data_IF_568920940641
#
_entry.id   IF_568920940641
#
_cell.length_a   1.000
_cell.length_b   1.000
_cell.length_c   1.000
_cell.angle_alpha   90.00
_cell.angle_beta   90.00
_cell.angle_gamma   90.00
#
_symmetry.space_group_name_H-M   'P 1'
#
loop_
_entity.id
_entity.type
_entity.pdbx_description
1 polymer ?
#
# COMPACT_ATOMS: atom_id res chain seq x y z
N UNK A 1 8.70 5.94 0.99
CA UNK A 1 7.45 5.94 0.19
C UNK A 1 6.83 4.55 -0.44
N UNK A 2 5.83 4.40 -0.85
CA UNK A 2 5.41 2.94 -1.53
C UNK A 2 4.45 3.27 -2.47
N UNK A 3 4.45 2.88 -3.84
CA UNK A 3 3.10 3.55 -4.35
C UNK A 3 2.58 2.11 -4.50
N UNK A 4 1.00 1.65 -4.23
CA UNK A 4 0.34 0.52 -3.85
C UNK A 4 -0.61 1.01 -5.07
N UNK A 5 -1.57 -0.72 -5.62
CA UNK A 5 -2.50 -0.74 -6.18
C UNK A 5 -3.52 -0.78 -5.31
N UNK A 6 -4.64 0.20 -5.70
CA UNK A 6 -5.80 0.44 -4.63
C UNK A 6 -6.74 -1.32 -4.26
N UNK A 7 -6.34 -1.91 -5.24
CA UNK A 7 -6.82 -3.57 -4.84
C UNK A 7 -6.48 -4.09 -3.89
N UNK A 8 -4.67 -3.68 -3.25
CA UNK A 8 -3.98 -3.88 -2.06
C UNK A 8 -4.75 -3.36 -1.05
N UNK A 9 -4.98 -4.06 0.35
CA UNK A 9 -5.38 -3.35 1.10
C UNK A 9 -3.83 -2.42 2.00
N UNK A 10 -3.82 -1.88 2.77
CA UNK A 10 -2.49 -1.29 3.23
C UNK A 10 -2.13 -2.01 4.55
N UNK A 11 -2.75 -2.82 5.04
CA UNK A 11 -2.24 -4.02 5.85
C UNK A 11 -1.51 -5.00 5.34
N UNK A 12 -2.04 -5.40 4.34
CA UNK A 12 -1.47 -6.40 3.37
C UNK A 12 -0.05 -6.08 2.98
N UNK A 13 -0.22 -4.80 2.41
CA UNK A 13 1.45 -3.94 1.63
C UNK A 13 2.20 -4.42 3.54
N UNK A 14 2.07 -3.72 4.51
CA UNK A 14 2.71 -3.97 5.59
C UNK A 14 3.14 -4.93 6.04
N UNK A 15 2.10 -6.30 5.76
CA UNK A 15 2.57 -7.82 6.14
C UNK A 15 3.20 -8.29 5.18
N UNK A 16 3.71 -8.03 3.76
CA UNK A 16 4.38 -7.91 2.85
C UNK A 16 5.97 -7.56 3.34
N UNK A 17 6.10 -6.12 3.37
CA UNK A 17 6.84 -5.51 3.79
C UNK A 17 7.86 -5.48 4.55
N UNK A 18 6.94 -6.28 6.08
CA UNK A 18 7.66 -6.24 7.57
C UNK A 18 8.16 -8.06 7.57
N UNK A 19 6.95 -8.85 7.20
CA UNK A 19 6.66 -10.24 7.27
C UNK A 19 8.10 -10.78 6.28
N UNK A 20 8.60 -10.25 4.93
CA UNK A 20 8.89 -10.50 4.34
C UNK A 20 10.89 -10.39 4.36
N UNK A 21 10.48 -8.63 4.42
CA UNK A 21 12.03 -7.96 5.28
C UNK A 21 12.44 -9.14 6.00
N UNK A 22 11.48 -9.10 7.37
CA UNK A 22 12.16 -10.31 8.57
C UNK A 22 12.42 -11.40 8.06
N UNK A 23 12.14 -12.39 7.25
CA UNK A 23 12.78 -13.70 6.46
C UNK A 23 13.66 -13.77 5.99
N UNK A 24 13.79 -12.81 5.01
CA UNK A 24 15.08 -12.34 4.28
C UNK A 24 15.95 -12.16 5.80
N UNK A 25 15.65 -11.12 6.23
CA UNK A 25 17.14 -10.92 7.32
C UNK A 25 17.64 -12.05 7.71
N UNK A 26 16.40 -12.85 8.59
CA UNK A 26 16.85 -13.83 9.41
C UNK A 26 17.43 -15.38 8.73
N UNK A 27 17.23 -15.20 7.32
CA UNK A 27 17.90 -16.00 6.18
C UNK A 27 19.51 -15.90 5.96
N UNK A 28 19.45 -14.28 5.51
CA UNK A 28 20.93 -14.49 5.55
C UNK A 28 21.84 -13.81 6.50
N UNK A 29 21.23 -13.61 7.78
CA UNK A 29 21.61 -13.04 9.03
C UNK A 29 21.26 -14.56 9.87
N UNK A 30 21.89 -15.73 10.13
CA UNK A 30 21.22 -16.52 10.79
C UNK A 30 21.85 -16.16 12.47
N UNK A 31 22.71 -15.76 12.53
CA UNK A 31 23.61 -15.37 13.82
C UNK A 31 22.49 -14.21 14.56
N UNK A 32 21.59 -13.87 13.72
CA UNK A 32 20.95 -12.29 14.47
C UNK A 32 19.95 -13.09 15.57
N UNK A 33 19.84 -14.56 15.38
CA UNK A 33 18.56 -15.51 16.18
C UNK A 33 19.57 -15.76 17.34
N UNK A 34 20.46 -14.67 18.28
CA UNK A 34 21.34 -15.20 19.78
C UNK A 34 20.78 -13.80 19.88
N UNK A 35 20.28 -12.51 19.09
CA UNK A 35 20.03 -11.11 19.78
C UNK A 35 18.31 -11.65 19.61
N UNK A 36 18.11 -12.06 18.56
CA UNK A 36 16.52 -12.12 18.75
C UNK A 36 15.87 -13.42 18.51
N UNK A 37 16.11 -13.94 20.15
CA UNK A 37 15.34 -15.85 19.68
C UNK A 37 14.29 -16.34 19.46
N UNK A 38 13.17 -15.42 19.80
CA UNK A 38 12.18 -15.14 18.88
C UNK A 38 11.40 -14.64 17.85
N UNK A 39 12.89 -14.69 16.67
CA UNK A 39 12.55 -14.03 15.29
C UNK A 39 11.24 -12.88 15.24
N UNK A 40 11.36 -11.94 15.98
CA UNK A 40 10.36 -10.97 16.46
C UNK A 40 11.69 -9.59 15.50
N UNK A 41 11.49 -9.47 14.18
CA UNK A 41 12.53 -8.38 13.72
C UNK A 41 11.73 -6.90 14.02
N UNK A 42 10.40 -6.81 13.96
CA UNK A 42 9.58 -5.45 13.74
C UNK A 42 8.92 -5.41 15.12
N UNK A 43 8.34 -4.27 15.76
CA UNK A 43 7.42 -4.15 16.34
C UNK A 43 6.03 -4.21 16.01
N UNK A 44 5.16 -4.54 16.86
CA UNK A 44 3.62 -5.07 16.25
C UNK A 44 3.16 -3.62 15.54
N UNK A 45 2.96 -2.37 16.12
CA UNK A 45 2.31 -1.33 15.57
C UNK A 45 2.58 -1.07 14.22
N UNK A 46 1.53 -0.32 13.51
CA UNK A 46 1.67 -0.08 12.37
C UNK A 46 1.20 1.14 11.88
N UNK A 47 1.41 2.08 11.45
CA UNK A 47 1.14 3.58 10.59
C UNK A 47 1.36 3.66 9.31
N UNK A 48 0.75 4.24 8.66
CA UNK A 48 0.59 4.53 7.35
C UNK A 48 -0.09 5.91 7.15
N UNK A 49 -0.09 6.86 5.86
CA UNK A 49 -0.37 8.18 5.89
C UNK A 49 0.10 8.14 4.32
N UNK A 50 -1.42 8.58 3.66
CA UNK A 50 -1.26 9.27 2.52
C UNK A 50 -0.34 10.63 2.07
N UNK A 51 0.10 10.06 0.66
CA UNK A 51 0.61 11.07 0.03
C UNK A 51 0.25 11.55 -0.88
N UNK A 52 -0.60 13.33 -0.71
CA UNK A 52 -1.24 13.95 -2.16
C UNK A 52 -0.69 14.86 -2.10
N UNK A 53 -0.35 15.02 -3.78
CA UNK A 53 0.52 16.19 -4.12
C UNK A 53 -0.12 16.23 -5.77
N UNK A 54 -0.49 15.27 -6.33
CA UNK A 54 -0.86 15.33 -7.85
C UNK A 54 -2.46 15.25 -8.24
N UNK A 55 -3.47 14.66 -7.33
CA UNK A 55 -4.67 14.40 -7.68
C UNK A 55 -5.62 15.30 -7.43
N UNK A 56 -5.56 16.45 -7.08
CA UNK A 56 -6.84 17.06 -7.32
C UNK A 56 -7.40 17.97 -8.67
N UNK A 57 -6.24 18.23 -9.28
CA UNK A 57 -7.18 18.85 -10.65
C UNK A 57 -7.03 17.47 -11.75
N UNK A 58 -6.86 16.33 -11.48
CA UNK A 58 -6.92 15.03 -12.14
C UNK A 58 -7.91 14.40 -11.66
N UNK A 59 -8.34 14.61 -10.28
CA UNK A 59 -9.92 13.93 -10.00
C UNK A 59 -10.89 14.97 -10.54
N UNK A 60 -10.31 16.29 -10.71
CA UNK A 60 -11.70 17.03 -10.79
C UNK A 60 -11.98 16.84 -12.66
N UNK A 61 -10.61 17.18 -13.24
CA UNK A 61 -10.72 16.11 -14.59
C UNK A 61 -11.93 15.01 -15.27
N UNK A 62 -11.44 14.39 -13.79
CA UNK A 62 -12.41 13.15 -14.17
C UNK A 62 -13.30 12.97 -13.79
N UNK A 63 -13.96 14.07 -12.84
CA UNK A 63 -15.15 13.88 -12.45
C UNK A 63 -16.27 14.83 -13.51
N UNK A 64 -15.37 16.02 -14.09
CA UNK A 64 -15.88 16.75 -14.99
C UNK A 64 -16.19 15.85 -16.20
N UNK A 65 -15.85 14.84 -16.71
CA UNK A 65 -15.62 14.11 -18.20
C UNK A 65 -16.53 13.04 -18.05
N UNK A 66 -16.69 12.66 -16.90
CA UNK A 66 -18.01 11.68 -16.21
C UNK A 66 -19.22 11.60 -17.35
N UNK A 67 -19.19 12.74 -17.23
CA UNK A 67 -21.06 12.77 -17.99
C UNK A 67 -20.94 12.89 -19.47
N UNK A 68 -19.58 12.84 -20.32
CA UNK A 68 -19.02 12.77 -21.25
C UNK A 68 -19.60 10.84 -21.67
N UNK A 69 -18.99 10.34 -20.68
CA UNK A 69 -18.79 9.15 -20.81
C UNK A 69 -19.94 8.02 -20.78
N UNK A 70 -21.05 9.08 -20.30
CA UNK A 70 -21.89 7.90 -19.55
C UNK A 70 -23.66 9.00 -20.17
N UNK A 71 -23.23 8.99 -21.76
CA UNK A 71 -24.45 9.34 -22.35
C UNK A 71 -25.87 8.17 -22.35
N UNK A 72 -25.97 8.37 -21.34
CA UNK A 72 -27.67 7.62 -20.93
C UNK A 72 -28.65 8.09 -21.95
N UNK A 73 -28.74 7.83 -22.62
CA UNK A 73 -29.72 7.83 -24.49
C UNK A 73 -30.67 7.64 -23.64
N UNK A 74 -31.50 8.48 -23.07
CA UNK A 74 -32.94 8.94 -22.79
C UNK A 74 -33.64 8.37 -23.83
N UNK A 75 -34.00 7.68 -24.59
CA UNK A 75 -34.78 7.77 -25.70
C UNK A 75 -36.21 7.87 -25.11
N UNK A 76 -36.90 9.10 -24.74
CA UNK A 76 -38.17 9.65 -25.16
C UNK A 76 -38.85 8.88 -26.57
#
# INVERSE_FOLDING_TARGET
>A
VVEVSFTISVSKVLQFLKGGSAKLFFEFAPRMRLRYPRGHLWSRGKFASSVGFVQLDKVTEYVRNQSEHHETTFLG
#
